data_IF_724868186420
#
_entry.id   IF_724868186420
#
_cell.length_a   1.000
_cell.length_b   1.000
_cell.length_c   1.000
_cell.angle_alpha   90.00
_cell.angle_beta   90.00
_cell.angle_gamma   90.00
#
_symmetry.space_group_name_H-M   'P 1'
#
loop_
_entity.id
_entity.type
_entity.pdbx_description
1 polymer ?
#
# COMPACT_ATOMS: atom_id res chain seq x y z
N UNK A 1 20.82 19.29 -71.58
CA UNK A 1 19.78 20.50 -71.90
C UNK A 1 19.04 19.56 -70.56
N UNK A 2 18.07 19.98 -70.01
CA UNK A 2 17.41 19.89 -69.04
C UNK A 2 16.27 18.95 -68.88
N UNK A 3 16.28 18.61 -67.52
CA UNK A 3 15.31 17.41 -66.85
C UNK A 3 14.84 18.23 -65.35
N UNK A 4 13.43 18.20 -65.26
CA UNK A 4 13.10 19.16 -64.05
C UNK A 4 13.02 18.63 -63.10
N UNK A 5 12.70 19.01 -62.04
CA UNK A 5 11.82 19.25 -60.77
C UNK A 5 11.25 18.24 -60.41
N UNK A 6 11.24 17.19 -58.80
CA UNK A 6 10.03 17.21 -58.66
C UNK A 6 10.50 17.21 -56.95
N UNK A 7 9.24 17.47 -55.85
CA UNK A 7 9.14 18.10 -53.99
C UNK A 7 9.01 16.99 -53.31
N UNK A 8 9.68 16.93 -52.18
CA UNK A 8 8.43 16.76 -51.27
C UNK A 8 9.44 16.97 -49.76
N UNK A 9 8.95 17.48 -48.75
CA UNK A 9 9.00 17.85 -47.35
C UNK A 9 8.98 16.36 -46.57
N UNK A 10 9.76 16.24 -45.81
CA UNK A 10 9.29 15.14 -44.58
C UNK A 10 9.71 15.96 -43.64
N UNK A 11 8.25 16.16 -43.32
CA UNK A 11 8.04 16.01 -41.95
C UNK A 11 8.47 15.07 -40.55
N UNK A 12 9.31 14.89 -39.93
CA UNK A 12 9.96 14.03 -38.74
C UNK A 12 9.27 14.33 -37.32
N UNK A 13 7.38 14.39 -37.72
CA UNK A 13 6.79 14.26 -36.10
C UNK A 13 7.45 13.27 -35.07
N UNK A 14 8.63 13.73 -33.80
CA UNK A 14 9.12 12.97 -32.93
C UNK A 14 7.84 12.50 -32.26
N UNK A 15 7.19 11.44 -32.02
CA UNK A 15 5.97 10.89 -30.90
C UNK A 15 7.31 10.24 -29.74
N UNK A 16 7.14 11.80 -28.95
CA UNK A 16 7.76 11.51 -27.44
C UNK A 16 6.73 10.63 -26.68
N UNK A 17 6.43 9.21 -26.66
CA UNK A 17 5.74 8.71 -25.95
C UNK A 17 6.54 8.43 -24.16
N UNK A 18 6.45 9.59 -23.45
CA UNK A 18 6.49 9.28 -22.05
C UNK A 18 5.53 8.83 -21.64
N UNK A 19 5.99 7.14 -21.45
CA UNK A 19 5.26 6.18 -20.39
C UNK A 19 5.72 6.43 -19.23
N UNK A 20 4.52 6.61 -18.29
CA UNK A 20 4.77 6.89 -16.81
C UNK A 20 5.58 5.71 -16.45
N UNK A 21 6.63 5.35 -16.38
CA UNK A 21 7.06 4.17 -15.34
C UNK A 21 6.78 4.08 -14.18
N UNK A 22 5.65 3.24 -13.82
CA UNK A 22 4.96 3.24 -12.43
C UNK A 22 6.14 2.14 -12.40
N UNK A 23 7.03 2.77 -11.62
CA UNK A 23 8.11 2.01 -10.86
C UNK A 23 7.50 1.43 -9.81
N UNK A 24 6.56 0.02 -10.26
CA UNK A 24 5.92 -0.54 -8.80
C UNK A 24 7.43 -1.64 -8.30
N UNK A 25 7.62 -0.77 -7.23
CA UNK A 25 8.48 -1.21 -6.22
C UNK A 25 8.08 -2.13 -5.71
N UNK A 26 8.60 -3.45 -6.25
CA UNK A 26 7.69 -4.83 -5.79
C UNK A 26 8.15 -5.21 -4.16
N UNK A 27 7.19 -4.20 -3.31
CA UNK A 27 7.36 -4.85 -1.90
C UNK A 27 6.97 -5.62 -1.66
N UNK A 28 8.37 -7.01 -1.49
CA UNK A 28 7.82 -8.36 -1.36
C UNK A 28 7.33 -8.55 -0.21
N UNK A 29 6.13 -8.30 0.54
CA UNK A 29 5.35 -8.71 1.33
C UNK A 29 5.60 -9.94 1.86
N UNK A 30 5.82 -10.66 2.68
CA UNK A 30 5.86 -11.81 2.83
C UNK A 30 4.77 -12.58 3.22
N UNK A 31 4.46 -13.48 2.16
CA UNK A 31 3.12 -14.33 2.60
C UNK A 31 2.48 -14.63 3.89
N UNK A 32 3.53 -15.27 5.03
CA UNK A 32 2.98 -15.82 6.34
C UNK A 32 3.89 -14.57 7.36
N UNK A 33 2.97 -13.45 8.07
CA UNK A 33 3.52 -13.10 8.71
C UNK A 33 4.27 -14.02 9.94
N UNK A 34 5.34 -13.26 10.10
CA UNK A 34 6.69 -13.99 11.23
C UNK A 34 5.79 -14.74 12.66
N UNK A 35 6.24 -15.68 12.61
CA UNK A 35 5.52 -16.19 14.25
C UNK A 35 5.55 -15.22 15.34
N UNK A 36 4.52 -15.09 15.68
CA UNK A 36 3.93 -13.56 16.80
C UNK A 36 3.58 -12.50 16.18
N UNK A 37 3.79 -12.57 14.96
CA UNK A 37 2.70 -11.31 14.17
C UNK A 37 1.64 -11.57 14.00
N UNK A 38 0.92 -12.49 14.61
CA UNK A 38 -1.12 -12.58 14.74
C UNK A 38 -1.69 -11.34 15.14
N UNK A 39 -2.04 -10.55 14.15
CA UNK A 39 -2.70 -9.72 14.36
C UNK A 39 -2.41 -8.45 15.30
N UNK A 40 -1.14 -8.00 14.78
CA UNK A 40 -0.44 -6.69 15.68
C UNK A 40 -1.62 -5.17 14.90
N UNK A 41 -3.20 -5.70 14.31
CA UNK A 41 -4.05 -4.74 14.22
C UNK A 41 -5.21 -5.43 14.90
N UNK A 42 -5.99 -4.46 15.70
CA UNK A 42 -7.41 -4.80 16.20
C UNK A 42 -8.18 -3.73 15.56
N UNK A 43 -9.33 -4.72 14.98
CA UNK A 43 -10.28 -3.39 14.19
C UNK A 43 -11.16 -2.53 15.91
N UNK A 44 -11.06 -1.17 16.00
CA UNK A 44 -11.37 -0.56 16.73
C UNK A 44 -12.38 0.72 16.63
N UNK A 45 -13.50 0.58 17.84
CA UNK A 45 -14.23 2.00 17.20
C UNK A 45 -13.49 3.05 17.99
N UNK A 46 -14.01 4.00 17.42
CA UNK A 46 -13.19 5.49 18.10
C UNK A 46 -13.80 6.04 19.25
N UNK A 47 -14.77 5.12 19.70
CA UNK A 47 -15.42 5.84 21.11
C UNK A 47 -14.77 5.87 22.52
N UNK A 48 -15.47 6.31 23.69
CA UNK A 48 -14.92 6.53 24.69
C UNK A 48 -14.60 4.80 25.54
N UNK A 49 -15.94 3.98 25.34
CA UNK A 49 -15.98 2.96 25.86
C UNK A 49 -14.59 1.71 25.38
N UNK A 50 -14.45 2.00 24.10
CA UNK A 50 -13.19 1.13 23.32
C UNK A 50 -11.82 2.03 24.03
N UNK A 51 -11.65 3.42 23.97
CA UNK A 51 -10.76 3.33 24.57
C UNK A 51 -10.15 3.36 26.13
N UNK A 52 -11.14 3.25 26.97
CA UNK A 52 -10.91 2.50 28.52
C UNK A 52 -10.87 1.05 28.37
N UNK A 53 -11.58 -0.03 27.50
CA UNK A 53 -11.36 -1.16 27.30
C UNK A 53 -9.93 -1.41 27.22
N UNK A 54 -9.36 -0.67 25.83
CA UNK A 54 -8.02 -0.89 25.39
C UNK A 54 -6.85 -0.46 26.70
N UNK A 55 -7.69 0.44 27.39
CA UNK A 55 -6.57 1.00 27.71
C UNK A 55 -6.36 0.17 29.33
N UNK A 56 -7.61 -0.54 29.63
CA UNK A 56 -7.32 -1.22 31.09
C UNK A 56 -6.51 -2.66 30.29
N UNK A 57 -6.28 -3.13 29.13
CA UNK A 57 -5.95 -4.32 28.80
C UNK A 57 -4.52 -4.01 28.11
N UNK A 58 -3.94 -3.22 27.44
CA UNK A 58 -2.79 -2.87 26.92
C UNK A 58 -2.14 -1.70 27.87
N UNK A 59 -2.60 -1.16 28.93
CA UNK A 59 -1.86 -0.39 29.91
C UNK A 59 -1.53 1.01 28.76
N UNK A 60 -2.23 1.25 27.63
CA UNK A 60 -2.05 2.70 26.61
C UNK A 60 -3.04 3.17 26.28
N UNK A 61 -2.97 4.08 25.79
CA UNK A 61 -4.50 4.65 24.39
C UNK A 61 -4.20 3.68 23.17
N UNK A 62 -5.26 3.57 22.59
CA UNK A 62 -5.32 3.02 21.44
C UNK A 62 -4.39 3.95 20.52
N UNK A 63 -3.66 3.57 20.07
CA UNK A 63 -3.07 3.89 18.75
C UNK A 63 -3.24 3.62 17.61
N UNK A 64 -4.26 4.46 16.24
CA UNK A 64 -4.66 3.92 15.32
C UNK A 64 -3.70 3.80 14.04
N UNK A 65 -3.59 3.01 13.20
CA UNK A 65 -3.14 2.70 11.84
C UNK A 65 -3.79 2.62 10.49
N UNK A 66 -3.57 3.16 9.52
CA UNK A 66 -3.93 3.30 7.87
C UNK A 66 -3.67 1.20 7.55
N UNK A 67 -4.56 1.28 6.55
CA UNK A 67 -4.12 -0.07 5.34
C UNK A 67 -2.27 -0.06 5.38
N UNK A 68 -2.16 1.22 4.52
CA UNK A 68 -0.85 1.34 4.35
C UNK A 68 -0.29 0.94 5.25
N UNK A 69 -0.04 2.03 6.60
CA UNK A 69 0.76 1.94 7.49
C UNK A 69 1.21 0.89 7.97
N UNK A 70 -0.14 0.01 8.32
CA UNK A 70 0.33 -1.13 8.59
C UNK A 70 0.88 -2.29 7.70
N UNK A 71 0.63 -2.27 5.88
CA UNK A 71 1.48 -3.20 5.45
C UNK A 71 2.71 -2.52 5.40
N UNK A 72 2.89 -1.40 5.87
CA UNK A 72 4.15 -0.52 5.41
C UNK A 72 5.38 -1.34 7.01
N UNK A 73 4.48 -0.90 8.18
CA UNK A 73 5.40 -1.79 9.74
C UNK A 73 5.36 -3.37 8.77
N UNK A 74 4.53 -4.11 8.44
CA UNK A 74 4.99 -5.08 7.84
C UNK A 74 6.11 -5.70 6.93
N UNK A 75 6.32 -4.64 6.26
CA UNK A 75 7.24 -4.45 4.88
C UNK A 75 8.25 -4.21 5.54
N UNK A 76 8.68 -3.68 6.55
CA UNK A 76 10.05 -3.22 7.25
C UNK A 76 9.81 -3.95 8.92
N UNK A 77 9.29 -5.27 9.49
CA UNK A 77 9.57 -5.74 10.03
C UNK A 77 9.35 -5.04 10.94
N UNK A 78 8.61 -4.17 11.54
CA UNK A 78 8.24 -3.12 12.72
C UNK A 78 7.45 -3.87 13.87
N UNK A 79 7.82 -4.16 14.82
CA UNK A 79 7.35 -4.44 16.03
C UNK A 79 6.77 -3.49 17.09
N UNK A 80 5.56 -3.70 17.36
CA UNK A 80 4.74 -3.01 18.53
C UNK A 80 4.67 -3.63 20.23
N UNK A 81 4.90 -2.76 20.62
CA UNK A 81 4.81 -2.90 22.11
C UNK A 81 3.15 -3.67 22.68
N UNK A 82 2.08 -2.72 21.81
CA UNK A 82 0.89 -3.38 22.24
C UNK A 82 0.43 -3.19 20.68
N UNK A 83 -0.54 -3.86 20.46
CA UNK A 83 -1.34 -3.51 19.37
C UNK A 83 -2.04 -2.50 18.74
N UNK A 84 -2.13 -2.56 17.48
CA UNK A 84 -2.29 -0.89 16.78
C UNK A 84 -3.91 -1.26 16.73
N UNK A 85 -4.48 -0.30 16.49
CA UNK A 85 -6.30 0.20 16.07
C UNK A 85 -6.18 0.73 14.78
N UNK A 86 -7.10 -0.48 13.88
CA UNK A 86 -7.98 0.27 12.39
C UNK A 86 -9.05 0.13 12.66
N UNK A 87 -9.84 1.04 12.06
CA UNK A 87 -11.43 1.12 11.64
C UNK A 87 -11.43 -0.02 11.02
N UNK A 88 -12.99 -0.16 10.95
CA UNK A 88 -13.25 -1.50 9.86
C UNK A 88 -13.25 -0.83 8.55
N UNK A 89 -13.13 0.18 8.02
CA UNK A 89 -13.08 0.73 6.83
C UNK A 89 -11.54 0.46 5.99
N UNK A 90 -10.41 0.73 7.46
CA UNK A 90 -8.94 0.76 6.80
C UNK A 90 -8.62 -0.99 6.65
N UNK A 91 -9.50 -1.51 7.57
CA UNK A 91 -9.62 -2.94 7.93
C UNK A 91 -10.13 -3.91 6.31
N UNK A 92 -11.15 -3.32 5.67
CA UNK A 92 -11.48 -3.70 4.83
C UNK A 92 -10.48 -3.26 3.67
N UNK A 93 -9.63 -2.27 3.27
CA UNK A 93 -8.91 -2.15 2.29
C UNK A 93 -7.74 -3.16 2.56
N UNK A 94 -7.41 -3.19 3.99
CA UNK A 94 -5.91 -4.07 4.18
C UNK A 94 -6.04 -5.38 3.06
N UNK A 95 -7.27 -5.87 3.94
CA UNK A 95 -7.73 -7.32 3.00
C UNK A 95 -7.58 -7.34 1.54
N UNK A 96 -8.35 -6.54 1.07
CA UNK A 96 -8.16 -6.23 -0.45
C UNK A 96 -7.31 -6.37 -1.00
N UNK A 97 -6.23 -5.15 -0.14
CA UNK A 97 -4.82 -5.24 -0.66
C UNK A 97 -4.44 -6.70 -0.74
N UNK A 98 -4.22 -7.32 -0.02
CA UNK A 98 -3.80 -7.89 0.45
C UNK A 98 -4.05 -9.67 -0.04
N UNK A 99 -5.39 -9.59 -0.82
CA UNK A 99 -5.82 -10.46 -1.63
C UNK A 99 -5.50 -9.49 -3.32
N UNK A 100 -4.97 -8.65 -3.53
CA UNK A 100 -5.09 -8.48 -4.65
C UNK A 100 -3.69 -8.95 -4.78
N UNK A 101 -2.43 -9.18 -3.91
CA UNK A 101 -1.18 -9.35 -4.35
C UNK A 101 -1.02 -10.46 -4.30
N UNK A 102 -2.23 -11.53 -3.79
CA UNK A 102 -1.98 -12.98 -3.45
C UNK A 102 -2.50 -13.54 -5.10
N UNK A 103 -3.30 -12.84 -5.65
CA UNK A 103 -3.92 -13.21 -6.86
C UNK A 103 -3.06 -12.93 -7.97
N UNK A 104 -1.92 -12.24 -8.09
CA UNK A 104 -1.30 -11.39 -9.25
C UNK A 104 0.39 -12.87 -8.86
N UNK A 105 0.50 -13.21 -7.72
CA UNK A 105 2.21 -13.97 -7.49
C UNK A 105 1.40 -15.27 -7.77
#
# INVERSE_FOLDING_TARGET
MNRLTLSAAVLTLAASAVTPALAQERVNLPLRAPDGAERVVMICETDAATRRAFRREHGQAPEFVTAEQALQARATGQVWAAPRCMTAREHARLVSTLTAYAAVR
#
